data_IF_664479683331
#
_entry.id   IF_664479683331
#
_cell.length_a   1.000
_cell.length_b   1.000
_cell.length_c   1.000
_cell.angle_alpha   90.00
_cell.angle_beta   90.00
_cell.angle_gamma   90.00
#
_symmetry.space_group_name_H-M   'P 1'
#
loop_
_entity.id
_entity.type
_entity.pdbx_description
1 polymer ?
2 non-polymer ?
3 non-polymer ?
4 water ?
#
# COMPACT_ATOMS: atom_id res chain seq x y z
N UNK A 4 3.64 0.96 23.41
CA UNK A 4 4.08 0.87 22.03
C UNK A 4 4.26 2.27 21.40
N UNK A 5 5.11 2.36 20.36
CA UNK A 5 5.37 3.59 19.63
C UNK A 5 4.43 3.73 18.42
N UNK A 6 3.68 2.67 18.13
CA UNK A 6 2.78 2.61 16.97
C UNK A 6 1.61 3.60 17.04
N UNK A 7 1.47 4.41 15.99
CA UNK A 7 0.38 5.38 15.82
C UNK A 7 -0.40 5.00 14.55
N UNK A 8 -1.69 4.66 14.70
CA UNK A 8 -2.56 4.30 13.59
C UNK A 8 -2.88 5.56 12.79
N UNK A 9 -2.70 5.52 11.46
CA UNK A 9 -2.94 6.69 10.63
C UNK A 9 -4.12 6.49 9.72
N UNK A 10 -4.39 5.23 9.35
CA UNK A 10 -5.45 4.85 8.43
C UNK A 10 -5.80 3.41 8.66
N UNK A 11 -7.11 3.11 8.66
CA UNK A 11 -7.62 1.74 8.81
C UNK A 11 -8.96 1.67 8.13
N UNK A 12 -8.97 1.23 6.87
CA UNK A 12 -10.23 1.14 6.13
C UNK A 12 -10.31 -0.10 5.29
N UNK A 13 -11.54 -0.59 5.06
CA UNK A 13 -11.80 -1.64 4.12
C UNK A 13 -12.00 -0.96 2.77
N UNK A 14 -11.26 -1.40 1.77
CA UNK A 14 -11.34 -0.83 0.44
C UNK A 14 -11.59 -1.91 -0.57
N UNK A 15 -12.06 -1.54 -1.77
CA UNK A 15 -12.24 -2.48 -2.87
C UNK A 15 -10.97 -2.48 -3.66
N UNK A 16 -10.41 -3.64 -3.95
CA UNK A 16 -9.20 -3.79 -4.76
C UNK A 16 -9.37 -4.81 -5.87
N UNK A 17 -8.55 -4.72 -6.91
CA UNK A 17 -8.55 -5.78 -7.93
C UNK A 17 -7.44 -6.73 -7.54
N UNK A 18 -7.76 -8.00 -7.33
CA UNK A 18 -6.74 -8.97 -6.98
C UNK A 18 -6.42 -9.83 -8.19
N UNK A 19 -5.14 -9.81 -8.57
CA UNK A 19 -4.65 -10.62 -9.69
C UNK A 19 -3.77 -11.73 -9.13
N UNK A 20 -4.06 -12.98 -9.49
CA UNK A 20 -3.25 -14.08 -9.00
C UNK A 20 -3.13 -15.15 -10.10
N UNK A 21 -1.98 -15.86 -10.21
CA UNK A 21 -1.85 -16.91 -11.24
C UNK A 21 -2.84 -18.07 -11.05
N UNK A 22 -3.10 -18.82 -12.13
CA UNK A 22 -4.03 -19.96 -12.09
C UNK A 22 -3.32 -21.20 -11.56
N UNK A 27 0.31 -19.74 -14.70
CA UNK A 27 1.04 -18.63 -15.34
C UNK A 27 0.14 -17.43 -15.59
N UNK A 28 -1.01 -17.64 -16.27
CA UNK A 28 -2.01 -16.60 -16.59
C UNK A 28 -2.73 -16.16 -15.31
N UNK A 29 -3.12 -14.88 -15.25
CA UNK A 29 -3.79 -14.32 -14.08
C UNK A 29 -5.31 -14.48 -14.11
N UNK A 30 -5.89 -14.76 -12.94
CA UNK A 30 -7.32 -14.71 -12.71
C UNK A 30 -7.57 -13.44 -11.90
N UNK A 31 -8.62 -12.71 -12.22
CA UNK A 31 -8.87 -11.43 -11.57
C UNK A 31 -10.20 -11.38 -10.89
N UNK A 32 -10.20 -10.87 -9.68
CA UNK A 32 -11.39 -10.64 -8.88
C UNK A 32 -11.33 -9.34 -8.16
N UNK A 33 -12.48 -8.66 -8.04
CA UNK A 33 -12.57 -7.51 -7.12
C UNK A 33 -12.73 -8.12 -5.74
N UNK A 34 -12.07 -7.56 -4.76
CA UNK A 34 -12.14 -8.06 -3.38
C UNK A 34 -12.05 -6.92 -2.38
N UNK A 35 -12.77 -7.03 -1.27
CA UNK A 35 -12.63 -6.10 -0.17
C UNK A 35 -11.33 -6.46 0.54
N UNK A 36 -10.52 -5.46 0.85
CA UNK A 36 -9.22 -5.65 1.53
C UNK A 36 -9.14 -4.63 2.66
N UNK A 37 -8.55 -5.03 3.80
CA UNK A 37 -8.37 -4.05 4.88
C UNK A 37 -6.96 -3.51 4.75
N UNK A 38 -6.85 -2.19 4.61
CA UNK A 38 -5.55 -1.52 4.53
C UNK A 38 -5.34 -0.72 5.77
N UNK A 39 -4.20 -0.92 6.40
CA UNK A 39 -3.79 -0.15 7.59
C UNK A 39 -2.48 0.53 7.30
N UNK A 40 -2.40 1.81 7.67
CA UNK A 40 -1.16 2.60 7.56
C UNK A 40 -0.89 3.13 8.94
N UNK A 41 0.33 2.95 9.40
CA UNK A 41 0.74 3.45 10.73
C UNK A 41 2.15 3.96 10.69
N UNK A 42 2.53 4.75 11.72
CA UNK A 42 3.91 5.18 11.89
C UNK A 42 4.41 4.56 13.18
N UNK A 43 5.69 4.20 13.19
CA UNK A 43 6.29 3.57 14.36
C UNK A 43 7.75 3.85 14.43
N UNK A 44 8.31 3.59 15.60
CA UNK A 44 9.73 3.77 15.84
C UNK A 44 10.43 2.42 15.61
N UNK A 45 11.45 2.41 14.73
CA UNK A 45 12.26 1.21 14.47
C UNK A 45 12.94 0.86 15.80
N UNK A 46 12.87 -0.41 16.24
CA UNK A 46 13.40 -0.80 17.55
C UNK A 46 14.93 -0.76 17.58
N UNK A 47 15.62 -0.94 16.44
CA UNK A 47 17.09 -0.91 16.44
C UNK A 47 17.61 0.53 16.30
N UNK A 48 17.18 1.27 15.28
CA UNK A 48 17.70 2.63 15.05
C UNK A 48 16.94 3.76 15.75
N UNK A 49 15.69 3.52 16.14
CA UNK A 49 14.85 4.54 16.75
C UNK A 49 14.25 5.49 15.71
N UNK A 50 14.50 5.23 14.41
CA UNK A 50 14.02 6.12 13.37
C UNK A 50 12.54 5.85 13.01
N UNK A 51 11.89 6.87 12.43
CA UNK A 51 10.48 6.76 12.04
C UNK A 51 10.35 5.86 10.84
N UNK A 52 9.38 4.95 10.93
CA UNK A 52 9.00 3.99 9.91
C UNK A 52 7.56 4.16 9.61
N UNK A 53 7.16 4.01 8.34
CA UNK A 53 5.73 3.91 8.01
C UNK A 53 5.48 2.44 7.84
N UNK A 54 4.32 1.92 8.26
CA UNK A 54 4.05 0.49 8.08
C UNK A 54 2.78 0.34 7.26
N UNK A 55 2.79 -0.49 6.19
CA UNK A 55 1.61 -0.74 5.35
C UNK A 55 1.21 -2.16 5.59
N UNK A 56 -0.08 -2.40 5.85
CA UNK A 56 -0.54 -3.76 6.15
C UNK A 56 -1.81 -4.04 5.42
N UNK A 57 -1.87 -5.22 4.76
CA UNK A 57 -3.10 -5.61 4.06
C UNK A 57 -3.55 -6.98 4.58
N UNK A 58 -4.87 -7.16 4.65
CA UNK A 58 -5.50 -8.41 5.04
C UNK A 58 -6.85 -8.50 4.40
N UNK A 59 -7.44 -9.72 4.39
CA UNK A 59 -8.81 -9.92 3.89
C UNK A 59 -9.36 -11.18 4.54
N UNK A 60 -10.68 -11.16 4.83
CA UNK A 60 -11.33 -12.24 5.58
C UNK A 60 -11.52 -13.51 4.77
N UNK A 61 -11.30 -13.45 3.44
CA UNK A 61 -11.44 -14.64 2.56
C UNK A 61 -10.36 -15.65 2.80
N UNK A 62 -9.17 -15.16 3.22
CA UNK A 62 -7.99 -15.99 3.33
C UNK A 62 -7.13 -15.58 4.52
N UNK A 63 -6.97 -16.51 5.49
CA UNK A 63 -6.16 -16.28 6.70
C UNK A 63 -4.67 -16.10 6.33
N UNK A 64 -4.25 -16.62 5.18
CA UNK A 64 -2.88 -16.53 4.69
C UNK A 64 -2.61 -15.20 3.98
N UNK A 65 -3.66 -14.44 3.67
CA UNK A 65 -3.60 -13.14 3.00
C UNK A 65 -3.31 -12.09 4.07
N UNK A 66 -2.04 -11.98 4.44
CA UNK A 66 -1.58 -11.07 5.48
C UNK A 66 -0.20 -10.59 5.07
N UNK A 67 -0.11 -9.32 4.62
CA UNK A 67 1.15 -8.81 4.09
C UNK A 67 1.50 -7.46 4.65
N UNK A 68 2.81 -7.19 4.81
CA UNK A 68 3.21 -5.88 5.30
C UNK A 68 4.58 -5.48 4.81
N UNK A 69 4.87 -4.20 4.91
CA UNK A 69 6.18 -3.65 4.63
C UNK A 69 6.33 -2.37 5.41
N UNK A 70 7.56 -2.12 5.82
CA UNK A 70 7.88 -0.92 6.58
C UNK A 70 8.73 -0.02 5.66
N UNK A 71 8.50 1.29 5.71
CA UNK A 71 9.22 2.27 4.91
C UNK A 71 9.90 3.26 5.80
N UNK A 72 11.21 3.36 5.74
CA UNK A 72 11.93 4.41 6.48
C UNK A 72 12.22 5.57 5.50
N UNK A 73 12.88 6.67 5.96
CA UNK A 73 13.15 7.79 5.10
C UNK A 73 14.02 7.40 3.89
N UNK A 74 15.05 6.58 4.10
CA UNK A 74 15.99 6.16 3.06
C UNK A 74 15.28 5.31 1.97
N UNK A 75 14.42 4.37 2.39
CA UNK A 75 13.69 3.49 1.47
C UNK A 75 12.65 4.30 0.71
N UNK A 76 12.04 5.28 1.38
CA UNK A 76 11.10 6.20 0.74
C UNK A 76 11.78 6.99 -0.38
N UNK A 77 13.05 7.41 -0.20
CA UNK A 77 13.76 8.18 -1.24
C UNK A 77 13.88 7.35 -2.53
N UNK A 78 14.12 6.03 -2.41
CA UNK A 78 14.19 5.10 -3.54
C UNK A 78 12.79 5.05 -4.21
N UNK A 79 11.74 4.87 -3.38
CA UNK A 79 10.36 4.81 -3.83
C UNK A 79 9.96 6.08 -4.59
N UNK A 80 10.31 7.26 -4.06
CA UNK A 80 9.97 8.54 -4.67
C UNK A 80 10.65 8.69 -6.04
N UNK A 81 11.92 8.25 -6.13
CA UNK A 81 12.72 8.28 -7.36
C UNK A 81 12.10 7.34 -8.40
N UNK A 82 11.78 6.10 -7.99
CA UNK A 82 11.20 5.08 -8.88
C UNK A 82 9.82 5.44 -9.41
N UNK A 83 9.00 6.13 -8.60
CA UNK A 83 7.62 6.46 -8.93
C UNK A 83 7.35 7.94 -9.16
N UNK A 84 8.38 8.80 -9.30
CA UNK A 84 8.24 10.23 -9.58
C UNK A 84 7.40 10.98 -8.53
N UNK A 85 7.49 10.57 -7.26
CA UNK A 85 6.77 11.25 -6.19
C UNK A 85 7.41 12.58 -5.91
N UNK A 86 6.60 13.63 -5.71
CA UNK A 86 7.16 14.96 -5.49
C UNK A 86 7.01 15.44 -4.06
N UNK A 87 6.48 14.57 -3.17
CA UNK A 87 6.33 14.92 -1.74
C UNK A 87 7.44 14.25 -0.96
N UNK A 88 7.84 14.85 0.17
CA UNK A 88 8.88 14.26 1.03
C UNK A 88 8.28 13.18 1.92
N UNK A 89 9.15 12.46 2.65
CA UNK A 89 8.72 11.36 3.50
C UNK A 89 7.68 11.78 4.55
N UNK A 90 7.83 12.97 5.19
CA UNK A 90 6.93 13.52 6.21
C UNK A 90 5.52 13.75 5.66
N UNK A 91 5.45 14.32 4.46
CA UNK A 91 4.16 14.66 3.83
C UNK A 91 3.50 13.42 3.20
N UNK A 92 4.30 12.45 2.78
CA UNK A 92 3.79 11.28 2.06
C UNK A 92 2.59 10.57 2.71
N UNK A 93 2.57 10.17 4.02
CA UNK A 93 1.35 9.48 4.52
C UNK A 93 0.10 10.39 4.50
N UNK A 94 0.27 11.64 4.81
CA UNK A 94 -0.81 12.63 4.82
C UNK A 94 -1.47 12.76 3.45
N UNK A 95 -0.67 12.94 2.40
CA UNK A 95 -1.16 13.14 1.03
C UNK A 95 -1.78 11.84 0.51
N UNK A 96 -1.18 10.67 0.82
CA UNK A 96 -1.76 9.38 0.39
C UNK A 96 -3.09 9.13 1.09
N UNK A 97 -3.17 9.45 2.40
CA UNK A 97 -4.41 9.19 3.15
C UNK A 97 -5.48 10.15 2.63
N UNK A 98 -5.12 11.43 2.38
CA UNK A 98 -6.08 12.39 1.84
C UNK A 98 -6.59 11.88 0.48
N UNK A 99 -5.68 11.36 -0.38
CA UNK A 99 -6.06 10.80 -1.68
C UNK A 99 -7.05 9.63 -1.51
N UNK A 100 -6.73 8.65 -0.63
CA UNK A 100 -7.55 7.45 -0.38
C UNK A 100 -8.93 7.77 0.15
N UNK A 101 -9.07 8.88 0.87
CA UNK A 101 -10.36 9.24 1.44
C UNK A 101 -11.12 10.22 0.55
N UNK A 102 -10.43 10.92 -0.37
CA UNK A 102 -11.03 11.95 -1.21
C UNK A 102 -11.29 11.55 -2.66
N UNK A 103 -10.40 10.71 -3.22
CA UNK A 103 -10.42 10.41 -4.65
C UNK A 103 -10.86 9.00 -4.95
N UNK A 104 -11.55 8.84 -6.09
CA UNK A 104 -12.09 7.57 -6.57
C UNK A 104 -10.95 6.73 -7.20
N UNK A 105 -9.92 6.46 -6.38
CA UNK A 105 -8.71 5.69 -6.69
C UNK A 105 -8.99 4.23 -7.03
N UNK A 106 -7.95 3.53 -7.55
CA UNK A 106 -7.99 2.11 -7.92
C UNK A 106 -6.78 1.41 -7.34
N UNK A 107 -7.00 0.26 -6.69
CA UNK A 107 -5.92 -0.53 -6.13
C UNK A 107 -5.79 -1.86 -6.85
N UNK A 108 -4.56 -2.22 -7.22
CA UNK A 108 -4.29 -3.58 -7.73
C UNK A 108 -3.38 -4.26 -6.76
N UNK A 109 -3.67 -5.53 -6.47
CA UNK A 109 -2.80 -6.36 -5.63
C UNK A 109 -2.44 -7.57 -6.50
N UNK A 110 -1.15 -7.74 -6.77
CA UNK A 110 -0.69 -8.84 -7.60
C UNK A 110 -0.06 -9.82 -6.64
N UNK A 111 -0.75 -10.94 -6.43
CA UNK A 111 -0.40 -11.98 -5.50
C UNK A 111 0.57 -12.98 -6.09
N UNK A 112 1.65 -13.27 -5.34
CA UNK A 112 2.63 -14.28 -5.70
C UNK A 112 1.94 -15.66 -5.64
N UNK A 113 2.35 -16.61 -6.52
CA UNK A 113 1.78 -17.96 -6.59
C UNK A 113 1.75 -18.68 -5.23
N UNK A 114 2.84 -18.57 -4.44
CA UNK A 114 2.96 -19.19 -3.14
C UNK A 114 2.56 -18.25 -1.98
N UNK A 115 1.99 -17.06 -2.29
CA UNK A 115 1.54 -16.07 -1.29
C UNK A 115 2.69 -15.65 -0.35
N UNK A 116 3.92 -15.54 -0.89
CA UNK A 116 5.08 -15.09 -0.10
C UNK A 116 5.10 -13.57 -0.03
N UNK A 117 4.46 -12.94 -1.03
CA UNK A 117 4.38 -11.49 -1.16
C UNK A 117 3.29 -11.10 -2.15
N UNK A 118 3.05 -9.79 -2.23
CA UNK A 118 2.17 -9.19 -3.18
C UNK A 118 2.70 -7.82 -3.50
N UNK A 119 2.30 -7.29 -4.65
CA UNK A 119 2.62 -5.93 -5.03
C UNK A 119 1.35 -5.15 -4.83
N UNK A 120 1.40 -4.10 -4.02
CA UNK A 120 0.26 -3.23 -3.78
C UNK A 120 0.48 -2.04 -4.72
N UNK A 121 -0.46 -1.78 -5.59
CA UNK A 121 -0.34 -0.68 -6.56
C UNK A 121 -1.49 0.27 -6.41
N UNK A 122 -1.19 1.55 -6.23
CA UNK A 122 -2.21 2.60 -6.08
C UNK A 122 -2.24 3.43 -7.36
N UNK A 123 -3.45 3.71 -7.89
CA UNK A 123 -3.63 4.47 -9.13
C UNK A 123 -4.59 5.56 -8.96
N UNK A 124 -4.52 6.56 -9.80
CA UNK A 124 -5.53 7.63 -9.90
C UNK A 124 -5.71 7.90 -11.41
N UNK A 125 -6.63 7.16 -12.05
CA UNK A 125 -6.83 7.20 -13.50
C UNK A 125 -7.14 8.58 -14.01
N UNK A 126 -6.66 8.84 -15.20
CA UNK A 126 -6.91 10.06 -15.94
C UNK A 126 -7.62 9.63 -17.23
N UNK A 127 -8.09 10.58 -18.08
CA UNK A 127 -8.68 10.17 -19.36
C UNK A 127 -7.67 9.54 -20.34
N UNK A 128 -6.36 9.62 -20.06
CA UNK A 128 -5.33 9.15 -21.00
C UNK A 128 -4.55 7.97 -20.47
N UNK A 129 -4.44 7.87 -19.16
CA UNK A 129 -3.56 6.84 -18.63
C UNK A 129 -4.03 6.26 -17.30
N UNK A 130 -3.38 5.17 -16.90
CA UNK A 130 -3.68 4.47 -15.63
C UNK A 130 -3.41 5.35 -14.42
N UNK A 131 -2.48 6.31 -14.52
CA UNK A 131 -2.15 7.21 -13.42
C UNK A 131 -1.63 6.51 -12.18
N UNK A 132 -0.67 5.58 -12.34
CA UNK A 132 -0.06 4.90 -11.17
C UNK A 132 0.59 5.92 -10.24
N UNK A 133 0.28 5.84 -8.94
CA UNK A 133 0.89 6.73 -7.96
C UNK A 133 2.18 6.07 -7.48
N UNK A 134 2.06 4.84 -6.96
CA UNK A 134 3.24 4.08 -6.53
C UNK A 134 2.85 2.64 -6.41
N UNK A 135 3.83 1.79 -6.24
CA UNK A 135 3.65 0.38 -5.94
C UNK A 135 4.68 0.03 -4.88
N UNK A 136 4.34 -0.91 -4.01
CA UNK A 136 5.24 -1.35 -2.96
C UNK A 136 5.08 -2.85 -2.80
N UNK A 137 6.18 -3.57 -2.62
CA UNK A 137 6.16 -5.00 -2.38
C UNK A 137 5.88 -5.25 -0.89
N UNK A 138 4.78 -5.99 -0.59
CA UNK A 138 4.41 -6.33 0.79
C UNK A 138 4.75 -7.77 1.01
N UNK A 139 5.40 -8.07 2.12
CA UNK A 139 5.84 -9.44 2.41
C UNK A 139 4.88 -10.16 3.33
N UNK A 140 4.78 -11.50 3.17
CA UNK A 140 3.89 -12.33 4.00
C UNK A 140 4.31 -12.24 5.47
N UNK A 141 3.31 -12.05 6.35
CA UNK A 141 3.49 -11.88 7.80
C UNK A 141 3.61 -13.24 8.48
X LIG B 1 -8.08 8.47 12.81
X LIG B 1 -7.54 9.75 12.50
X LIG B 1 -7.23 7.37 12.21
X LIG B 1 -5.88 7.54 12.62
X LIG B 1 -7.74 6.02 12.65
X LIG B 1 -6.83 4.99 12.27
X LIG C 1 -15.03 8.79 -3.39
X LIG C 1 -15.00 10.22 -3.36
X LIG C 1 -14.58 8.20 -2.08
X LIG C 1 -13.33 8.78 -1.69
X LIG C 1 -14.43 6.70 -2.21
X LIG C 1 -13.85 6.14 -1.04
X LIG D 1 5.82 -17.07 4.16
X LIG D 1 6.67 -16.72 3.09
X LIG D 1 4.43 -17.40 3.67
X LIG D 1 3.52 -17.38 4.76
X LIG D 1 4.37 -18.73 2.96
X LIG D 1 3.14 -18.88 2.27
X LIG E 1 -5.99 0.07 -12.30
X LIG E 1 -5.90 0.62 -13.61
X LIG E 1 -7.26 -0.74 -12.13
X LIG E 1 -7.43 -1.05 -10.74
X LIG E 1 -7.20 -2.01 -12.95
X LIG E 1 -8.38 -2.78 -12.79
X LIG F 1 -9.06 -13.86 7.64
X LIG F 1 -9.25 -13.50 8.99
X LIG F 1 -10.05 -12.23 9.13
X LIG F 1 -9.38 -11.15 8.49
X LIG F 1 -10.15 -9.97 8.44
X LIG F 1 -9.57 -8.96 7.49
X LIG F 1 -10.51 -7.91 7.29
X LIG F 1 -10.70 -7.58 5.93
X LIG F 1 -12.12 -7.72 5.51
X LIG F 1 -12.20 -7.73 4.09
X LIG F 1 -13.25 -8.53 3.59
X LIG F 1 -12.68 -9.66 2.76
X LIG F 1 -12.90 -9.52 1.34
X LIG G 1 -12.41 -0.43 -8.82
X LIG G 1 -13.47 -0.10 -7.80
X LIG G 1 -14.51 -1.07 -7.86
X LIG G 1 -15.75 -0.59 -7.36
X LIG G 1 -16.76 -1.68 -7.33
X LIG G 1 -16.82 -2.29 -8.61
X LIG G 1 -18.08 -2.90 -8.90
X LIG G 1 -18.22 -3.05 -10.37
X LIG G 1 -16.99 -3.49 -10.94
X LIG G 1 -17.10 -4.70 -11.69
X LIG G 1 -15.89 -4.85 -12.54
X LIG G 1 -15.84 -6.15 -13.14
#
# INVERSE_FOLDING_TARGET
GSMTSKIALFDQTLIASLLQPLSLNQPDFKAYKTKVKLKISEQRNETSGEKELKFEISRSDDFEFLFSETLNNEKYQILARDHDLTVDFDAFPKVIIQHLLCKNTEINIILDAEKNFCSFELFSKTPISKGKIFSIKLHAVR
GOL C1 O1 C2 O2 C3 O3
GOL C1 O1 C2 O2 C3 O3
GOL C1 O1 C2 O2 C3 O3
GOL C1 O1 C2 O2 C3 O3
PG4 O1 C1 C2 O2 C3 C4 O3 C5 C6 O4 C7 C8 O5
PG4 C1 C2 O2 C3 C4 O3 C5 C6 O4 C7 C8 O5
#
